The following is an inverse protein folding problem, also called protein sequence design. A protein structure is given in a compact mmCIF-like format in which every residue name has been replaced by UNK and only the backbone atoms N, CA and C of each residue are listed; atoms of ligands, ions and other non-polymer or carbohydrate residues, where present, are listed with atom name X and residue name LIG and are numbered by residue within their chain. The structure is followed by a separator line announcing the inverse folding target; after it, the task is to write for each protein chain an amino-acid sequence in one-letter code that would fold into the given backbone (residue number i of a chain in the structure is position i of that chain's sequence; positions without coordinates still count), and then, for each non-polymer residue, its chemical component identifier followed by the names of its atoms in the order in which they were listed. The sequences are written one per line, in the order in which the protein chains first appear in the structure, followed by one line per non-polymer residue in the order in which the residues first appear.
data_IF_265707096504
#
_entry.id   IF_265707096504
#
_cell.length_a   1.000
_cell.length_b   1.000
_cell.length_c   1.000
_cell.angle_alpha   90.00
_cell.angle_beta   90.00
_cell.angle_gamma   90.00
#
_symmetry.space_group_name_H-M   'P 1'
#
loop_
_entity.id
_entity.type
_entity.pdbx_description
1 polymer ?
#
# COMPACT_ATOMS: atom_id res chain seq x y z
N UNK A 1 -7.97 75.30 -71.43
CA UNK A 1 -7.39 76.40 -70.34
C UNK A 1 -7.18 75.36 -69.09
N UNK A 2 -5.52 75.83 -68.22
CA UNK A 2 -5.58 74.88 -67.35
C UNK A 2 -6.00 75.83 -66.21
N UNK A 3 -6.51 75.09 -65.35
CA UNK A 3 -5.94 75.41 -63.47
C UNK A 3 -6.14 74.65 -62.44
N UNK A 4 -4.81 74.33 -62.59
CA UNK A 4 -4.54 74.18 -61.03
C UNK A 4 -5.45 72.82 -59.84
N UNK A 5 -3.90 71.90 -60.12
CA UNK A 5 -4.78 70.67 -59.22
C UNK A 5 -3.83 70.81 -57.61
N UNK A 6 -4.97 70.84 -56.36
CA UNK A 6 -4.23 71.14 -55.30
C UNK A 6 -3.58 69.77 -54.54
N UNK A 7 -2.42 70.01 -54.19
CA UNK A 7 -1.68 68.89 -53.48
C UNK A 7 -1.93 68.83 -52.14
N UNK A 8 -2.51 67.27 -51.82
CA UNK A 8 -2.85 66.95 -50.57
C UNK A 8 -1.25 66.50 -50.05
N UNK A 9 -0.54 66.48 -48.57
CA UNK A 9 0.18 65.94 -47.70
C UNK A 9 0.12 64.74 -47.72
N UNK A 10 0.91 63.85 -47.57
CA UNK A 10 1.51 62.51 -47.45
C UNK A 10 1.67 62.33 -45.66
N UNK A 11 0.50 61.18 -45.18
CA UNK A 11 0.66 61.41 -44.01
C UNK A 11 1.77 60.70 -43.37
N UNK A 12 2.36 61.10 -42.30
CA UNK A 12 3.75 60.42 -41.39
C UNK A 12 3.29 58.60 -41.13
N UNK A 13 4.59 58.30 -41.37
CA UNK A 13 4.74 56.79 -41.21
C UNK A 13 5.37 56.87 -39.86
N UNK A 14 4.71 56.17 -39.34
CA UNK A 14 5.27 55.47 -37.96
C UNK A 14 6.40 54.61 -37.81
N UNK A 15 8.01 54.60 -37.44
CA UNK A 15 8.77 54.30 -37.20
C UNK A 15 8.81 52.89 -37.12
N UNK A 16 9.34 51.44 -37.68
CA UNK A 16 9.20 50.46 -36.77
C UNK A 16 10.59 50.41 -36.15
N UNK A 17 9.43 50.21 -34.85
CA UNK A 17 10.73 50.44 -33.62
C UNK A 17 11.77 48.66 -33.54
N UNK A 18 12.86 48.74 -33.93
CA UNK A 18 14.16 47.84 -34.10
C UNK A 18 13.77 46.21 -33.35
N UNK A 19 13.74 45.29 -33.92
CA UNK A 19 13.10 43.98 -33.29
C UNK A 19 14.57 43.67 -31.73
N UNK A 20 15.63 44.22 -32.01
CA UNK A 20 16.60 44.28 -31.05
C UNK A 20 16.39 44.96 -29.69
N UNK A 21 15.09 46.21 -29.63
CA UNK A 21 14.06 46.48 -28.85
C UNK A 21 13.39 45.60 -27.79
N UNK A 22 12.95 45.15 -28.83
CA UNK A 22 11.58 44.11 -28.57
C UNK A 22 12.27 43.04 -27.49
N UNK A 23 13.37 42.51 -27.95
CA UNK A 23 13.91 41.32 -27.52
C UNK A 23 14.86 41.56 -25.71
N UNK A 24 14.99 43.02 -25.98
CA UNK A 24 15.47 43.19 -24.33
C UNK A 24 14.22 43.72 -23.70
N UNK A 25 13.27 44.26 -24.21
CA UNK A 25 12.17 44.41 -23.35
C UNK A 25 11.78 43.13 -22.82
N UNK A 26 11.76 42.22 -23.86
CA UNK A 26 11.31 40.81 -22.94
C UNK A 26 11.94 39.95 -21.74
N UNK A 27 13.76 40.08 -22.36
CA UNK A 27 14.26 39.25 -21.55
C UNK A 27 14.44 40.23 -20.22
N UNK A 28 14.11 41.69 -20.15
CA UNK A 28 13.99 42.56 -19.02
C UNK A 28 12.60 42.20 -18.03
N UNK A 29 11.32 42.01 -19.15
CA UNK A 29 10.09 41.62 -18.33
C UNK A 29 10.47 39.99 -17.48
N UNK A 30 11.18 39.06 -18.02
CA UNK A 30 11.28 38.03 -17.61
C UNK A 30 11.74 38.09 -16.56
N UNK A 31 13.51 38.92 -16.46
CA UNK A 31 14.26 38.73 -14.97
C UNK A 31 13.46 39.35 -14.52
N UNK A 32 12.28 40.59 -14.53
CA UNK A 32 11.45 41.12 -13.66
C UNK A 32 10.16 39.97 -12.84
N UNK A 33 10.16 39.11 -13.69
CA UNK A 33 8.55 38.18 -13.31
C UNK A 33 9.79 37.13 -12.35
N UNK A 34 11.02 36.61 -12.55
CA UNK A 34 11.87 36.21 -12.11
C UNK A 34 12.10 36.46 -9.94
N UNK A 35 12.48 37.91 -10.37
CA UNK A 35 12.96 38.69 -8.89
C UNK A 35 11.47 39.06 -8.48
N UNK A 36 10.73 39.25 -9.05
CA UNK A 36 9.31 39.45 -8.32
C UNK A 36 8.86 37.67 -7.72
N UNK A 37 9.18 36.55 -8.69
CA UNK A 37 8.73 35.36 -7.70
C UNK A 37 9.54 35.14 -7.04
N UNK A 38 10.84 35.59 -6.64
CA UNK A 38 11.67 35.55 -5.67
C UNK A 38 11.42 36.09 -4.59
N UNK A 39 10.82 37.59 -4.80
CA UNK A 39 10.33 38.52 -3.45
C UNK A 39 8.67 38.26 -3.01
N UNK A 40 7.73 37.38 -4.01
CA UNK A 40 6.88 36.34 -3.26
C UNK A 40 7.22 35.58 -2.52
N UNK A 41 8.46 34.69 -2.82
CA UNK A 41 8.74 33.74 -1.81
C UNK A 41 9.68 33.99 -1.08
N UNK A 42 10.35 35.24 -0.64
CA UNK A 42 10.77 35.97 0.40
C UNK A 42 10.12 36.59 1.38
N UNK A 43 9.03 37.70 1.22
CA UNK A 43 8.37 38.01 2.02
C UNK A 43 7.82 37.26 3.07
N UNK A 44 8.21 36.99 4.38
CA UNK A 44 7.37 36.19 5.02
C UNK A 44 6.83 37.36 5.93
N UNK A 45 5.39 36.74 5.73
CA UNK A 45 4.57 36.96 6.69
C UNK A 45 4.24 36.44 7.74
N UNK A 46 5.11 37.44 8.63
CA UNK A 46 5.05 37.51 10.40
C UNK A 46 3.71 37.67 10.46
N UNK A 47 3.05 36.06 10.44
CA UNK A 47 2.08 35.64 11.19
C UNK A 47 3.06 35.18 12.73
N UNK A 48 2.49 36.52 13.85
CA UNK A 48 2.41 36.17 15.18
C UNK A 48 2.21 35.16 15.45
N UNK A 49 3.05 34.45 16.39
CA UNK A 49 3.13 32.85 17.02
C UNK A 49 2.08 32.98 17.73
N UNK A 50 0.69 33.70 17.56
CA UNK A 50 -0.42 33.37 18.34
C UNK A 50 -1.34 32.87 18.00
N UNK A 51 -1.11 31.31 18.29
CA UNK A 51 -2.22 30.23 19.21
C UNK A 51 -2.82 29.07 17.40
N UNK A 52 -2.27 28.85 17.22
CA UNK A 52 -2.15 27.66 16.36
C UNK A 52 -3.49 26.66 17.37
N UNK A 53 -3.22 26.61 18.59
CA UNK A 53 -3.69 25.67 19.71
C UNK A 53 -4.85 26.22 19.65
N UNK A 54 -5.56 27.37 19.56
CA UNK A 54 -7.04 27.75 19.32
C UNK A 54 -8.10 27.40 17.86
N UNK A 55 -7.18 27.01 16.70
CA UNK A 55 -8.21 26.68 15.84
C UNK A 55 -8.74 25.27 15.91
N UNK A 56 -7.72 24.51 16.89
CA UNK A 56 -8.63 22.82 16.72
C UNK A 56 -9.30 23.05 18.34
N UNK A 57 -10.23 23.94 18.29
CA UNK A 57 -11.89 23.48 19.18
C UNK A 57 -12.48 22.24 18.26
N UNK A 58 -12.70 21.67 19.29
CA UNK A 58 -14.00 19.84 18.90
C UNK A 58 -14.88 20.27 17.59
N UNK A 59 -14.34 20.41 16.69
CA UNK A 59 -15.25 20.33 16.09
C UNK A 59 -16.52 19.82 15.72
N UNK A 60 -17.59 20.02 15.21
CA UNK A 60 -19.14 19.44 15.79
C UNK A 60 -19.39 18.29 15.51
N UNK A 61 -19.35 16.81 16.37
CA UNK A 61 -19.75 15.87 15.65
C UNK A 61 -21.03 16.01 14.63
N UNK A 62 -20.90 15.59 13.36
CA UNK A 62 -21.63 15.65 12.29
C UNK A 62 -23.16 15.31 12.70
N UNK A 63 -24.04 15.80 12.77
CA UNK A 63 -25.46 15.91 12.95
C UNK A 63 -25.55 14.71 12.14
N UNK A 64 -26.07 13.67 12.31
CA UNK A 64 -26.89 13.09 11.18
C UNK A 64 -28.10 13.12 11.12
N UNK A 65 -28.66 13.36 10.02
CA UNK A 65 -30.07 13.88 9.50
C UNK A 65 -30.93 12.98 8.87
N UNK A 66 -32.17 12.87 8.95
CA UNK A 66 -33.35 12.32 8.72
C UNK A 66 -32.93 12.15 7.10
N UNK A 67 -32.25 12.19 6.45
CA UNK A 67 -32.00 12.37 5.07
C UNK A 67 -30.65 11.24 4.54
N UNK A 68 -30.16 11.28 5.72
CA UNK A 68 -28.68 10.34 5.58
C UNK A 68 -29.33 8.73 5.10
N UNK A 69 -28.29 8.43 4.11
CA UNK A 69 -28.00 7.27 3.82
C UNK A 69 -26.92 6.31 3.76
N UNK A 70 -27.21 4.81 4.01
CA UNK A 70 -26.43 4.38 4.32
C UNK A 70 -25.76 3.04 3.37
N UNK A 71 -24.58 3.04 3.49
CA UNK A 71 -23.83 1.56 3.24
C UNK A 71 -23.37 0.85 3.80
N UNK A 72 -23.39 -0.37 3.73
CA UNK A 72 -22.84 -1.67 4.63
C UNK A 72 -22.60 -2.41 4.55
N UNK A 73 -21.48 -2.78 4.50
CA UNK A 73 -20.33 -4.22 3.92
C UNK A 73 -20.30 -5.44 4.68
N UNK A 74 -21.10 -5.86 5.73
CA UNK A 74 -20.52 -6.31 7.06
C UNK A 74 -19.78 -6.26 8.34
N UNK A 75 -19.70 -6.68 9.00
CA UNK A 75 -18.95 -6.52 10.52
C UNK A 75 -17.21 -6.94 10.35
N UNK A 76 -16.86 -7.42 8.97
CA UNK A 76 -15.41 -7.68 8.78
C UNK A 76 -15.29 -7.43 7.43
N UNK A 77 -13.93 -6.57 7.54
CA UNK A 77 -13.38 -6.25 5.86
C UNK A 77 -13.16 -8.20 5.09
N UNK A 78 -13.19 -7.83 4.36
CA UNK A 78 -13.22 -9.03 3.18
C UNK A 78 -13.63 -10.28 3.71
N UNK A 79 -14.67 -10.58 3.96
CA UNK A 79 -15.63 -11.79 4.73
C UNK A 79 -16.60 -12.60 4.11
N UNK A 80 -15.96 -12.39 2.93
CA UNK A 80 -16.89 -13.68 2.16
C UNK A 80 -17.44 -15.25 2.49
N UNK A 81 -18.49 -15.01 3.45
CA UNK A 81 -18.92 -16.33 3.83
C UNK A 81 -18.21 -17.00 4.27
N UNK A 82 -17.73 -18.35 3.91
CA UNK A 82 -16.60 -19.49 4.28
C UNK A 82 -15.34 -19.66 4.70
N UNK A 83 -14.92 -18.16 3.81
CA UNK A 83 -13.59 -17.90 4.43
C UNK A 83 -13.50 -16.49 5.47
N UNK A 84 -14.18 -16.52 6.59
CA UNK A 84 -14.17 -15.51 7.50
C UNK A 84 -13.64 -15.61 8.15
N UNK A 85 -12.84 -16.63 8.54
CA UNK A 85 -11.95 -17.40 9.59
C UNK A 85 -10.24 -16.55 9.60
N UNK A 86 -10.03 -16.33 8.24
CA UNK A 86 -9.27 -16.28 7.92
C UNK A 86 -8.54 -14.96 7.58
N UNK A 87 -7.50 -14.26 8.62
CA UNK A 87 -7.19 -12.83 8.81
C UNK A 87 -6.03 -12.82 7.43
N UNK A 88 -6.86 -11.71 6.43
CA UNK A 88 -5.68 -11.22 5.41
C UNK A 88 -4.93 -9.95 6.01
N UNK A 89 -3.59 -10.05 5.31
CA UNK A 89 -2.32 -9.11 5.73
C UNK A 89 -2.82 -7.84 5.40
N UNK A 90 -2.21 -6.89 6.38
CA UNK A 90 -2.97 -5.15 6.29
C UNK A 90 -2.66 -5.05 5.28
N UNK A 91 -2.37 -4.93 4.31
CA UNK A 91 -2.53 -3.97 2.69
C UNK A 91 -3.58 -4.64 2.11
N UNK A 92 -3.63 -6.21 2.16
CA UNK A 92 -5.17 -6.46 1.35
C UNK A 92 -6.81 -5.39 2.06
N UNK A 93 -6.21 -5.57 3.64
CA UNK A 93 -7.50 -5.44 4.76
C UNK A 93 -7.75 -3.63 4.27
N UNK A 94 -6.58 -2.81 4.27
CA UNK A 94 -6.31 -1.19 3.61
C UNK A 94 -7.00 -1.25 2.28
N UNK A 95 -6.57 -1.68 1.04
CA UNK A 95 -7.12 -2.06 -0.04
C UNK A 95 -8.40 -2.01 0.04
N UNK A 96 -9.47 -2.87 0.85
CA UNK A 96 -10.82 -3.34 1.02
C UNK A 96 -11.34 -2.17 1.69
N UNK A 97 -10.97 -1.73 2.81
CA UNK A 97 -11.62 -0.96 3.06
C UNK A 97 -11.72 0.29 2.71
N UNK A 98 -10.53 0.61 1.90
CA UNK A 98 -10.33 1.62 0.81
C UNK A 98 -11.59 1.83 -0.25
N UNK A 99 -11.57 1.05 -1.23
CA UNK A 99 -12.26 0.49 -1.60
C UNK A 99 -14.14 0.16 -1.84
N UNK A 100 -14.61 -0.29 -0.45
CA UNK A 100 -15.46 -0.13 0.42
C UNK A 100 -16.00 1.81 0.38
N UNK A 101 -14.98 1.88 0.98
CA UNK A 101 -15.01 4.21 1.33
C UNK A 101 -15.42 4.74 -0.65
N UNK A 102 -14.78 4.43 -1.18
CA UNK A 102 -14.58 4.79 -2.87
C UNK A 102 -16.17 4.44 -3.38
N UNK A 103 -16.46 3.40 -2.74
CA UNK A 103 -18.31 3.20 -3.23
C UNK A 103 -18.78 4.17 -2.65
N UNK A 104 -18.65 4.08 -1.15
CA UNK A 104 -19.96 5.09 -0.48
C UNK A 104 -20.11 6.39 -0.51
N UNK A 105 -18.56 6.91 -1.06
CA UNK A 105 -18.22 7.90 -1.87
C UNK A 105 -18.78 8.34 -3.18
N UNK A 106 -18.75 7.41 -3.91
CA UNK A 106 -19.61 7.32 -5.26
C UNK A 106 -21.08 7.37 -5.42
N UNK A 107 -21.70 6.84 -4.52
CA UNK A 107 -22.99 6.50 -4.27
C UNK A 107 -23.50 7.55 -2.97
N UNK A 108 -22.93 8.51 -2.66
CA UNK A 108 -23.53 9.68 -2.36
C UNK A 108 -23.78 9.54 -0.52
N UNK A 109 -23.13 8.41 -0.17
CA UNK A 109 -23.89 7.48 1.11
C UNK A 109 -22.83 7.50 2.28
N UNK A 110 -23.37 7.46 3.96
CA UNK A 110 -22.67 7.20 4.49
C UNK A 110 -21.83 5.72 4.88
N UNK A 111 -20.93 5.18 5.13
CA UNK A 111 -20.55 4.33 5.12
C UNK A 111 -20.83 3.94 6.28
N UNK A 112 -21.35 2.56 6.97
CA UNK A 112 -21.10 2.00 7.68
C UNK A 112 -19.63 0.82 8.27
N UNK A 113 -18.50 1.23 9.02
CA UNK A 113 -17.16 0.93 8.79
C UNK A 113 -17.65 -0.35 9.62
N UNK A 114 -16.83 -1.59 10.21
CA UNK A 114 -16.59 -2.17 10.85
C UNK A 114 -15.96 -1.89 12.22
N UNK A 115 -16.19 -2.01 13.59
CA UNK A 115 -16.06 -1.54 14.95
C UNK A 115 -14.82 -2.06 15.07
N UNK A 116 -14.20 -2.99 14.22
CA UNK A 116 -12.61 -4.17 14.15
C UNK A 116 -12.32 -4.50 12.84
N UNK A 117 -10.90 -4.27 13.29
CA UNK A 117 -10.11 -4.67 11.57
C UNK A 117 -9.40 -6.02 11.96
N UNK A 118 -8.89 -6.77 11.86
CA UNK A 118 -8.10 -7.75 11.62
C UNK A 118 -6.35 -7.42 10.98
N UNK A 119 -5.62 -7.74 12.04
CA UNK A 119 -4.18 -7.55 11.67
C UNK A 119 -3.42 -8.24 11.74
N UNK A 120 -3.25 -9.32 10.44
CA UNK A 120 -2.26 -10.87 10.20
C UNK A 120 -0.99 -10.68 10.81
N UNK A 121 -0.91 -11.55 11.95
CA UNK A 121 0.20 -11.88 12.53
C UNK A 121 1.46 -12.24 11.64
N UNK A 122 1.01 -13.37 10.70
CA UNK A 122 2.05 -13.83 10.50
C UNK A 122 2.89 -13.58 9.27
N UNK A 123 3.89 -12.91 9.36
CA UNK A 123 5.39 -12.47 9.10
C UNK A 123 6.60 -13.19 8.44
N UNK A 124 6.52 -13.92 9.79
CA UNK A 124 7.52 -15.08 10.26
C UNK A 124 6.67 -15.28 11.66
N UNK A 125 6.60 -16.35 11.79
CA UNK A 125 7.09 -17.26 13.30
C UNK A 125 7.92 -16.41 14.24
N UNK A 126 8.45 -15.71 14.08
CA UNK A 126 9.64 -15.29 15.64
C UNK A 126 9.23 -16.43 16.38
N UNK A 127 10.35 -17.44 16.79
CA UNK A 127 9.97 -18.12 17.59
C UNK A 127 10.07 -17.49 19.32
N UNK A 128 8.74 -16.80 19.06
CA UNK A 128 8.75 -15.57 20.92
C UNK A 128 7.50 -16.09 21.31
N UNK A 129 6.85 -17.12 20.76
CA UNK A 129 4.99 -17.57 21.20
C UNK A 129 5.56 -19.16 21.17
N UNK A 130 6.01 -19.88 22.15
CA UNK A 130 5.54 -20.98 22.72
C UNK A 130 4.22 -20.96 23.44
N UNK A 131 3.20 -21.00 22.89
CA UNK A 131 2.17 -20.88 23.35
C UNK A 131 1.38 -22.23 22.90
N UNK A 132 0.98 -23.22 23.69
CA UNK A 132 0.00 -24.57 23.30
C UNK A 132 -0.81 -24.19 22.93
N UNK A 133 -1.35 -24.76 21.79
CA UNK A 133 -2.35 -24.79 20.23
C UNK A 133 -3.56 -25.08 21.17
N UNK A 134 -3.51 -25.11 21.97
CA UNK A 134 -5.88 -24.93 23.33
C UNK A 134 -6.22 -23.83 23.91
N UNK A 135 -6.23 -22.80 22.46
CA UNK A 135 -6.94 -21.85 22.89
C UNK A 135 -8.55 -21.41 21.70
N UNK A 136 -9.58 -21.38 22.01
CA UNK A 136 -10.45 -20.96 21.53
C UNK A 136 -10.27 -20.12 20.47
N UNK A 137 -11.69 -19.91 19.48
CA UNK A 137 -11.70 -19.39 18.24
C UNK A 137 -11.84 -17.50 18.95
N UNK A 138 -12.81 -17.82 19.80
CA UNK A 138 -13.21 -16.03 19.84
C UNK A 138 -11.75 -15.56 20.20
N UNK A 139 -10.80 -16.00 20.82
CA UNK A 139 -9.42 -15.45 21.74
C UNK A 139 -8.88 -15.22 20.48
N UNK A 140 -8.35 -16.25 19.53
CA UNK A 140 -7.88 -16.03 18.61
C UNK A 140 -7.98 -15.03 17.71
N UNK A 141 -9.09 -14.52 17.76
CA UNK A 141 -9.85 -13.58 16.98
C UNK A 141 -9.97 -11.77 18.16
N UNK A 142 -9.53 -12.26 19.05
CA UNK A 142 -9.42 -10.93 19.82
C UNK A 142 -8.14 -10.60 19.93
N UNK A 143 -6.65 -11.07 19.89
CA UNK A 143 -5.61 -11.03 20.03
C UNK A 143 -4.91 -10.53 18.39
N UNK A 144 -5.89 -10.80 17.10
CA UNK A 144 -5.61 -10.34 16.06
C UNK A 144 -6.65 -9.50 15.63
N UNK A 145 -7.28 -8.44 16.38
CA UNK A 145 -7.68 -7.61 15.43
C UNK A 145 -7.89 -6.32 16.33
N UNK A 146 -8.01 -5.17 15.72
CA UNK A 146 -7.67 -3.97 16.32
C UNK A 146 -9.06 -3.57 16.61
N UNK A 147 -9.46 -2.30 17.56
CA UNK A 147 -10.56 -1.25 17.29
C UNK A 147 -10.34 -0.49 16.28
N UNK A 148 -11.23 -0.01 15.21
CA UNK A 148 -11.22 1.06 13.87
C UNK A 148 -10.90 2.17 14.41
N UNK A 149 -11.31 2.57 15.50
CA UNK A 149 -11.03 4.18 16.14
C UNK A 149 -9.56 4.12 16.56
N UNK A 150 -9.10 3.18 17.25
CA UNK A 150 -7.48 3.38 17.83
C UNK A 150 -6.45 3.29 16.92
N UNK A 151 -7.09 2.82 14.84
CA UNK A 151 -6.45 2.53 13.78
C UNK A 151 -6.91 3.86 13.32
N UNK A 152 -7.69 4.56 12.98
CA UNK A 152 -8.18 5.45 12.19
C UNK A 152 -9.26 6.25 12.81
N UNK A 153 -8.81 7.96 12.78
CA UNK A 153 -9.87 8.79 13.07
C UNK A 153 -10.88 9.17 12.47
N UNK A 154 -11.84 8.87 12.76
CA UNK A 154 -13.18 8.26 12.46
C UNK A 154 -13.83 10.00 11.99
N UNK A 155 -13.49 11.17 12.27
CA UNK A 155 -14.20 12.25 12.43
C UNK A 155 -12.81 12.92 11.25
N UNK A 156 -11.94 12.69 10.99
CA UNK A 156 -11.37 13.29 9.59
C UNK A 156 -11.81 12.61 8.23
N UNK A 157 -11.93 10.99 9.04
CA UNK A 157 -11.72 10.47 7.96
C UNK A 157 -13.87 10.96 6.90
N UNK A 158 -14.55 11.01 8.36
CA UNK A 158 -15.70 11.99 7.76
C UNK A 158 -15.86 13.79 7.39
N UNK A 159 -14.40 14.06 7.19
CA UNK A 159 -14.42 15.30 6.09
C UNK A 159 -14.45 15.19 4.92
N UNK A 160 -13.87 13.31 4.68
CA UNK A 160 -13.71 13.21 3.03
C UNK A 160 -15.16 12.28 2.65
N UNK A 161 -15.51 11.17 3.27
CA UNK A 161 -16.25 10.16 3.64
C UNK A 161 -16.86 9.93 4.47
N UNK A 162 -18.61 10.44 4.69
CA UNK A 162 -19.25 10.27 5.73
C UNK A 162 -19.38 8.51 6.20
N UNK A 163 -18.45 8.79 7.92
CA UNK A 163 -18.25 7.19 8.79
C UNK A 163 -19.03 7.35 9.71
N UNK A 164 -19.58 6.15 10.30
CA UNK A 164 -20.02 5.76 11.15
C UNK A 164 -19.37 4.57 11.48
N UNK A 165 -19.66 3.59 12.95
CA UNK A 165 -19.21 2.41 13.27
C UNK A 165 -20.40 1.64 13.45
N UNK A 166 -20.25 0.24 13.15
CA UNK A 166 -21.31 -0.88 13.17
C UNK A 166 -21.60 -1.19 14.61
N UNK A 167 -21.38 -0.50 15.66
CA UNK A 167 -21.48 -0.68 17.19
C UNK A 167 -21.83 1.00 17.56
N UNK A 168 -22.13 1.65 17.06
CA UNK A 168 -22.28 2.88 16.89
C UNK A 168 -24.01 3.51 17.42
N UNK A 169 -24.75 3.63 18.16
CA UNK A 169 -25.85 4.05 18.81
C UNK A 169 -26.98 4.77 17.11
N UNK A 170 -26.38 4.87 16.44
CA UNK A 170 -26.54 5.99 15.14
C UNK A 170 -26.84 4.87 14.03
N UNK A 171 -25.81 3.89 13.97
CA UNK A 171 -26.31 2.27 13.30
C UNK A 171 -27.49 1.48 14.11
N UNK A 172 -27.50 1.28 15.39
CA UNK A 172 -28.83 1.13 15.92
C UNK A 172 -29.94 1.40 15.15
N UNK A 173 -30.41 2.93 15.20
CA UNK A 173 -31.66 3.17 14.65
C UNK A 173 -31.62 3.74 13.62
N UNK A 174 -30.56 3.07 12.87
CA UNK A 174 -30.65 3.41 11.32
C UNK A 174 -31.21 1.84 11.03
N UNK A 175 -30.86 0.52 11.53
CA UNK A 175 -31.21 -0.93 11.69
C UNK A 175 -32.84 -0.88 11.65
N UNK A 176 -32.78 -0.59 12.96
CA UNK A 176 -34.59 -0.32 13.73
C UNK A 176 -35.23 0.49 12.99
N UNK A 177 -34.87 1.17 11.95
CA UNK A 177 -35.52 2.26 10.72
C UNK A 177 -35.82 1.23 10.03
N UNK A 178 -35.14 1.02 9.18
CA UNK A 178 -34.91 -0.45 8.11
C UNK A 178 -35.92 -1.33 8.17
N UNK A 179 -36.01 -1.89 9.50
CA UNK A 179 -36.41 -3.32 9.68
C UNK A 179 -38.44 -2.53 10.01
N UNK A 180 -38.86 -1.51 9.85
CA UNK A 180 -40.16 -0.27 10.16
C UNK A 180 -40.15 -0.60 8.69
N UNK A 181 -39.38 -0.12 7.91
CA UNK A 181 -39.95 0.58 6.76
C UNK A 181 -39.64 -0.91 5.53
N UNK A 182 -38.73 -1.91 6.19
CA UNK A 182 -38.96 -3.34 5.06
C UNK A 182 -38.77 -3.02 4.09
N UNK A 183 -38.92 -3.59 3.13
CA UNK A 183 -38.47 -3.99 1.59
C UNK A 183 -38.24 -2.06 0.68
N UNK A 184 -39.14 -1.21 1.29
CA UNK A 184 -38.79 0.24 1.48
C UNK A 184 -37.31 1.08 2.41
N UNK A 185 -36.80 -0.02 2.74
CA UNK A 185 -35.86 0.78 3.99
C UNK A 185 -34.88 -0.29 3.12
N UNK A 186 -34.33 -0.98 2.89
CA UNK A 186 -33.56 -1.63 2.91
C UNK A 186 -33.36 -2.94 1.70
N UNK A 187 -32.75 -2.70 0.44
CA UNK A 187 -32.19 -3.83 -0.12
C UNK A 187 -30.87 -4.72 0.30
N UNK A 188 -30.74 -5.92 0.12
CA UNK A 188 -29.63 -6.88 -0.21
C UNK A 188 -29.38 -6.66 -1.34
N UNK A 189 -28.29 -6.49 -1.77
CA UNK A 189 -27.43 -6.47 -3.06
C UNK A 189 -26.51 -7.35 -3.31
N UNK A 190 -26.46 -8.14 -4.40
CA UNK A 190 -26.02 -9.38 -4.68
C UNK A 190 -25.68 -9.01 -6.32
N UNK A 191 -24.30 -8.96 -6.71
CA UNK A 191 -23.89 -9.19 -8.28
C UNK A 191 -24.68 -7.56 -8.65
N UNK A 192 -25.00 -6.70 -7.66
CA UNK A 192 -24.92 -5.73 -8.57
C UNK A 192 -23.48 -4.33 -8.55
N UNK A 193 -23.45 -3.84 -10.13
CA UNK A 193 -22.19 -2.91 -10.34
C UNK A 193 -22.90 -1.61 -8.84
N UNK A 194 -21.94 -0.96 -8.69
CA UNK A 194 -21.89 0.31 -8.03
C UNK A 194 -22.54 1.60 -9.29
N UNK A 195 -22.31 1.25 -10.24
CA UNK A 195 -22.95 1.97 -11.32
C UNK A 195 -24.35 2.06 -11.36
N UNK A 196 -25.06 0.77 -11.26
CA UNK A 196 -26.30 0.37 -11.61
C UNK A 196 -27.07 0.99 -9.92
N UNK A 197 -26.04 0.47 -8.76
CA UNK A 197 -26.62 1.29 -7.55
C UNK A 197 -26.88 2.62 -7.56
N UNK A 198 -25.53 3.45 -8.56
CA UNK A 198 -26.16 5.05 -8.54
C UNK A 198 -27.31 5.43 -8.97
N UNK A 199 -27.39 4.94 -10.51
CA UNK A 199 -28.50 5.37 -11.55
C UNK A 199 -29.98 4.91 -11.10
N UNK A 200 -29.55 3.27 -10.81
CA UNK A 200 -31.37 3.21 -10.65
C UNK A 200 -31.93 3.50 -9.22
N UNK A 201 -33.24 4.42 -9.97
CA UNK A 201 -33.75 5.23 -8.66
C UNK A 201 -34.33 4.25 -7.40
N UNK A 202 -34.61 2.97 -7.79
CA UNK A 202 -35.13 1.99 -6.53
C UNK A 202 -33.99 2.07 -5.58
N UNK A 203 -32.33 1.80 -5.82
CA UNK A 203 -31.92 1.84 -4.59
C UNK A 203 -31.44 3.68 -4.32
N UNK A 204 -31.24 4.71 -5.21
CA UNK A 204 -31.25 5.76 -4.53
C UNK A 204 -31.80 6.41 -3.53
N UNK A 205 -33.06 6.06 -3.80
CA UNK A 205 -34.09 6.20 -2.19
C UNK A 205 -34.07 5.35 -1.30
N UNK A 206 -33.27 4.05 -1.13
CA UNK A 206 -33.13 3.14 0.23
C UNK A 206 -32.36 4.11 1.11
N UNK A 207 -32.95 3.90 2.71
CA UNK A 207 -32.10 4.49 4.19
C UNK A 207 -30.94 3.28 3.72
N UNK A 208 -30.89 2.32 3.54
CA UNK A 208 -29.59 1.26 3.64
C UNK A 208 -29.04 0.20 2.39
N UNK A 209 -28.58 0.57 1.83
CA UNK A 209 -28.05 -0.69 0.44
C UNK A 209 -26.96 -1.71 1.67
N UNK A 210 -27.48 -2.97 1.80
CA UNK A 210 -26.51 -3.67 2.53
C UNK A 210 -26.07 -4.96 1.29
N UNK A 211 -25.07 -4.91 1.45
CA UNK A 211 -23.85 -5.46 0.52
C UNK A 211 -23.38 -7.28 0.91
N UNK A 212 -24.02 -7.20 2.00
CA UNK A 212 -23.70 -8.68 2.82
C UNK A 212 -23.80 -9.85 2.14
N UNK A 213 -25.27 -9.80 1.59
CA UNK A 213 -25.67 -10.80 0.26
C UNK A 213 -24.90 -11.38 -0.53
N UNK A 214 -23.37 -10.60 -1.01
CA UNK A 214 -22.29 -11.27 -1.81
C UNK A 214 -21.49 -11.88 -1.74
N UNK A 215 -21.43 -12.87 -2.26
CA UNK A 215 -20.41 -13.87 -2.00
C UNK A 215 -18.84 -13.72 -2.62
N UNK A 216 -18.35 -12.14 -2.56
CA UNK A 216 -16.93 -11.81 -3.38
C UNK A 216 -16.36 -10.79 -1.93
N UNK A 217 -15.27 -10.57 -2.02
CA UNK A 217 -14.74 -9.96 -1.15
C UNK A 217 -15.08 -8.68 -1.85
N UNK A 218 -15.15 -7.45 -0.61
CA UNK A 218 -15.07 -5.65 -0.87
C UNK A 218 -14.41 -5.23 -2.05
N UNK A 219 -13.06 -5.52 -2.21
CA UNK A 219 -12.17 -5.09 -3.62
C UNK A 219 -12.77 -5.16 -4.56
N UNK A 220 -12.89 -6.82 -4.65
CA UNK A 220 -13.42 -7.27 -6.14
C UNK A 220 -14.93 -6.86 -6.47
N UNK A 221 -15.90 -6.18 -5.47
CA UNK A 221 -17.40 -5.91 -6.15
C UNK A 221 -16.87 -3.96 -6.35
N UNK A 222 -16.16 -3.36 -5.36
CA UNK A 222 -16.47 -1.88 -5.66
C UNK A 222 -15.38 -1.39 -6.86
N UNK A 223 -14.43 -2.49 -7.10
CA UNK A 223 -13.49 -2.21 -8.33
C UNK A 223 -13.23 -2.77 -9.11
N UNK A 224 -13.41 -2.50 -10.73
CA UNK A 224 -13.21 -2.98 -11.67
C UNK A 224 -11.46 -3.34 -11.90
N UNK A 225 -11.12 -4.55 -12.36
CA UNK A 225 -9.94 -4.89 -11.88
C UNK A 225 -9.07 -4.51 -13.31
N UNK A 226 -10.09 -3.76 -14.40
CA UNK A 226 -9.39 -3.61 -15.93
C UNK A 226 -9.23 -1.87 -15.89
N UNK A 227 -9.65 -1.15 -14.96
CA UNK A 227 -9.66 0.03 -15.39
C UNK A 227 -9.17 0.74 -14.29
N UNK A 228 -7.63 0.89 -14.12
CA UNK A 228 -6.84 1.30 -13.18
C UNK A 228 -6.94 3.34 -12.96
N UNK A 229 -7.92 4.02 -13.57
CA UNK A 229 -8.34 5.21 -13.76
C UNK A 229 -9.45 5.38 -12.99
N UNK A 230 -10.23 4.77 -12.38
CA UNK A 230 -11.24 5.21 -11.52
C UNK A 230 -10.66 5.13 -9.77
N UNK A 231 -9.67 5.25 -9.42
CA UNK A 231 -9.79 5.37 -8.29
C UNK A 231 -9.74 6.56 -7.68
N UNK A 232 -10.62 6.68 -6.69
CA UNK A 232 -11.12 7.86 -6.09
C UNK A 232 -10.46 8.93 -4.86
N UNK A 233 -10.07 8.14 -3.87
CA UNK A 233 -9.17 8.35 -2.86
C UNK A 233 -7.35 7.21 -3.43
N UNK A 234 -6.27 8.24 -3.29
CA UNK A 234 -5.36 7.68 -3.16
C UNK A 234 -4.93 6.70 -1.95
N UNK A 235 -4.07 5.92 -2.47
CA UNK A 235 -3.29 4.58 -1.67
C UNK A 235 -2.88 5.26 -0.15
N UNK A 236 -2.37 6.31 -0.22
CA UNK A 236 -1.89 7.17 1.24
C UNK A 236 -3.43 7.59 2.24
N UNK A 237 -4.47 7.76 1.35
CA UNK A 237 -5.37 8.23 2.28
C UNK A 237 -5.55 7.35 3.42
N UNK A 238 -5.81 6.51 3.96
CA UNK A 238 -6.05 5.39 5.26
C UNK A 238 -5.22 5.54 6.04
N UNK A 239 -3.68 5.57 5.62
CA UNK A 239 -2.37 6.00 6.36
C UNK A 239 -2.20 7.71 6.81
N UNK A 240 -3.53 8.84 5.92
CA UNK A 240 -2.98 10.10 6.53
C UNK A 240 -4.55 10.22 7.42
N UNK A 241 -4.86 9.37 7.62
CA UNK A 241 -6.19 9.10 8.60
C UNK A 241 -6.09 8.54 9.72
N UNK A 242 -4.63 8.37 10.05
CA UNK A 242 -4.27 7.70 11.02
C UNK A 242 -5.25 8.17 12.45
N UNK A 243 -5.07 7.39 13.72
CA UNK A 243 -6.24 8.12 14.68
C UNK A 243 -5.21 8.89 15.35
N UNK A 244 -5.52 10.18 15.98
CA UNK A 244 -5.08 11.25 17.03
C UNK A 244 -3.71 10.99 17.78
N UNK A 245 -4.08 9.58 18.60
CA UNK A 245 -2.67 9.71 18.92
C UNK A 245 -1.63 9.13 19.09
N UNK A 246 -1.93 8.24 17.37
CA UNK A 246 -0.99 7.95 16.22
C UNK A 246 -0.07 9.00 15.69
N UNK A 247 -1.20 9.96 15.88
CA UNK A 247 -0.52 11.51 15.12
C UNK A 247 0.39 12.45 15.82
N UNK A 248 -0.52 12.28 17.22
CA UNK A 248 0.44 13.08 18.46
C UNK A 248 1.56 12.30 18.91
N UNK A 249 1.57 11.06 19.09
CA UNK A 249 2.95 10.03 19.47
C UNK A 249 3.73 10.10 17.60
N UNK A 250 3.50 10.21 16.58
CA UNK A 250 3.94 11.64 16.05
C UNK A 250 4.44 12.52 16.44
N UNK A 251 4.12 13.59 16.58
CA UNK A 251 4.16 14.99 16.62
C UNK A 251 5.01 15.55 17.95
N UNK A 252 5.37 15.04 19.25
CA UNK A 252 6.19 14.69 19.56
C UNK A 252 7.93 14.40 19.28
N UNK A 253 7.90 13.69 18.02
CA UNK A 253 8.97 13.26 17.54
C UNK A 253 10.02 14.65 16.61
N UNK A 254 9.51 15.30 16.55
CA UNK A 254 9.27 16.34 15.63
C UNK A 254 10.02 17.69 16.21
N UNK A 255 10.37 18.04 17.42
CA UNK A 255 10.45 18.95 18.00
C UNK A 255 12.00 18.88 18.42
N UNK A 256 13.15 18.60 17.38
CA UNK A 256 14.41 18.89 17.22
C UNK A 256 14.40 19.92 16.04
N UNK A 257 15.13 21.17 15.78
CA UNK A 257 15.25 21.70 14.48
C UNK A 257 16.96 21.66 13.40
N UNK A 258 16.38 21.36 12.12
CA UNK A 258 16.62 21.79 11.14
C UNK A 258 16.30 22.42 9.92
N UNK A 259 16.03 23.25 9.48
CA UNK A 259 16.00 24.04 8.44
C UNK A 259 15.18 23.24 7.28
N UNK A 260 13.39 24.01 6.29
CA UNK A 260 13.06 23.57 5.92
C UNK A 260 12.24 22.19 5.24
N UNK A 261 11.05 22.32 5.48
CA UNK A 261 9.67 22.01 4.83
C UNK A 261 9.68 20.47 4.46
N UNK A 262 8.73 19.42 5.02
CA UNK A 262 7.68 19.11 4.41
C UNK A 262 7.25 18.27 5.75
N UNK A 263 6.20 18.15 6.09
CA UNK A 263 5.05 17.11 6.67
C UNK A 263 5.77 16.00 7.35
N UNK A 264 4.75 15.91 8.16
CA UNK A 264 5.25 15.43 9.89
C UNK A 264 4.44 13.80 9.86
N UNK A 265 3.31 13.54 9.43
CA UNK A 265 2.87 11.93 9.60
C UNK A 265 3.80 11.42 7.90
N UNK A 266 4.14 12.22 6.93
CA UNK A 266 5.17 11.80 6.20
C UNK A 266 6.67 11.80 6.96
N UNK A 267 6.85 12.44 8.14
CA UNK A 267 8.22 12.18 8.53
C UNK A 267 7.89 11.12 9.83
N UNK A 268 6.80 10.53 10.19
CA UNK A 268 7.14 9.54 11.23
C UNK A 268 7.01 8.14 10.22
N UNK A 269 6.35 8.24 9.74
CA UNK A 269 6.39 6.88 8.40
C UNK A 269 7.64 6.82 7.67
N UNK A 270 8.45 8.43 7.52
CA UNK A 270 9.69 8.82 7.07
C UNK A 270 10.34 7.77 7.71
N UNK A 271 10.55 8.02 9.33
CA UNK A 271 11.69 8.04 9.99
C UNK A 271 11.53 6.09 10.44
N UNK A 272 10.13 6.04 10.53
CA UNK A 272 9.88 4.53 10.40
C UNK A 272 10.60 3.69 9.37
N UNK A 273 9.84 4.52 8.12
CA UNK A 273 10.89 3.96 6.73
C UNK A 273 12.44 4.15 6.80
N UNK A 274 12.48 5.66 7.65
CA UNK A 274 14.25 6.08 7.84
C UNK A 274 15.06 5.10 8.44
N UNK A 275 14.49 4.71 9.74
CA UNK A 275 14.48 3.40 10.79
C UNK A 275 14.92 2.56 9.70
N UNK A 276 13.79 1.72 9.50
CA UNK A 276 14.27 0.60 8.42
C UNK A 276 15.33 0.59 7.16
N UNK A 277 14.77 1.99 6.87
CA UNK A 277 16.13 2.53 5.78
C UNK A 277 17.55 2.29 6.23
N UNK A 278 17.95 3.22 6.79
CA UNK A 278 18.83 3.41 8.30
C UNK A 278 19.46 1.73 8.32
N UNK A 279 19.13 0.59 8.86
CA UNK A 279 19.27 0.00 9.78
C UNK A 279 19.86 -0.95 8.58
N UNK A 280 18.57 -0.69 7.18
CA UNK A 280 19.07 -1.64 5.50
C UNK A 280 20.89 -0.92 5.21
N UNK A 281 21.02 0.20 5.34
CA UNK A 281 21.95 0.77 5.05
C UNK A 281 23.36 0.52 5.62
N UNK A 282 22.92 0.00 6.86
CA UNK A 282 24.10 -0.12 7.96
C UNK A 282 24.66 -1.63 7.72
N UNK A 283 23.61 -2.40 7.29
CA UNK A 283 23.93 -3.84 7.29
C UNK A 283 24.44 -3.91 5.78
N UNK A 284 23.90 -3.21 5.36
CA UNK A 284 24.45 -2.85 3.81
C UNK A 284 26.02 -2.37 3.96
N UNK A 285 26.40 -1.82 4.72
CA UNK A 285 27.45 -0.84 5.06
C UNK A 285 28.33 -1.95 5.20
N UNK A 286 28.09 -2.91 6.44
CA UNK A 286 28.73 -4.26 7.07
C UNK A 286 28.90 -5.08 6.12
N UNK A 287 28.29 -5.32 5.08
CA UNK A 287 28.35 -6.17 4.21
C UNK A 287 29.01 -5.98 3.09
N UNK A 288 29.46 -4.71 3.16
CA UNK A 288 30.09 -3.97 1.75
C UNK A 288 30.18 -4.20 0.71
N UNK A 289 30.36 -5.24 -0.13
CA UNK A 289 30.62 -6.16 -1.28
C UNK A 289 30.10 -7.12 -0.96
N UNK A 290 28.86 -7.22 -1.87
CA UNK A 290 28.23 -8.42 -1.58
C UNK A 290 27.02 -9.07 -2.70
N UNK A 291 26.75 -10.11 -3.00
CA UNK A 291 25.87 -10.26 -4.10
C UNK A 291 24.24 -10.80 -3.52
N UNK A 292 23.10 -11.05 -3.19
CA UNK A 292 22.29 -11.49 -2.76
C UNK A 292 21.38 -12.18 -3.49
N UNK A 293 20.70 -13.26 -3.20
CA UNK A 293 19.50 -14.19 -3.43
C UNK A 293 18.23 -13.85 -2.65
N UNK A 294 16.90 -13.93 -3.16
CA UNK A 294 16.00 -13.99 -2.49
C UNK A 294 14.78 -15.73 -3.01
N UNK A 295 14.63 -16.62 -1.47
CA UNK A 295 14.46 -18.15 -2.30
C UNK A 295 13.18 -18.10 -1.29
N UNK A 296 11.82 -17.70 -1.97
CA UNK A 296 10.79 -17.96 -1.58
C UNK A 296 10.08 -19.15 -1.69
N UNK A 297 10.34 -20.47 -0.60
CA UNK A 297 10.08 -21.82 -0.85
C UNK A 297 8.51 -22.21 -0.23
N UNK A 298 8.71 -22.27 1.57
CA UNK A 298 7.15 -22.82 2.31
C UNK A 298 6.02 -22.51 2.08
N UNK A 299 5.36 -21.71 1.40
CA UNK A 299 3.95 -21.42 1.34
C UNK A 299 3.71 -21.99 -0.31
N UNK A 300 4.92 -22.13 -1.23
CA UNK A 300 4.92 -22.21 -2.54
C UNK A 300 4.74 -23.51 -3.00
N UNK A 301 5.72 -24.27 -2.34
CA UNK A 301 5.99 -26.03 -2.19
C UNK A 301 4.96 -26.97 -1.88
N UNK A 302 3.43 -25.79 -1.72
CA UNK A 302 2.26 -27.14 -2.05
C UNK A 302 1.59 -27.86 -3.00
N UNK A 303 1.89 -28.93 -2.76
CA UNK A 303 1.45 -30.30 -3.46
C UNK A 303 -0.11 -30.67 -3.22
N UNK A 304 -0.49 -31.54 -4.24
CA UNK A 304 -1.61 -31.97 -4.29
C UNK A 304 -1.70 -33.21 -4.73
N UNK A 305 -2.82 -34.55 -4.36
CA UNK A 305 -2.88 -35.52 -4.95
C UNK A 305 -4.03 -35.21 -6.71
N UNK A 306 -3.67 -35.78 -7.59
CA UNK A 306 -4.46 -35.98 -8.39
C UNK A 306 -5.70 -37.09 -8.27
N UNK A 307 -6.36 -37.26 -9.11
CA UNK A 307 -7.48 -38.58 -8.81
C UNK A 307 -6.37 -40.18 -9.41
N UNK A 308 -5.43 -40.16 -9.38
CA UNK A 308 -4.41 -41.60 -10.05
C UNK A 308 -3.32 -41.63 -8.63
N UNK A 309 -3.53 -40.46 -7.35
CA UNK A 309 -2.63 -40.55 -6.50
C UNK A 309 -1.40 -40.02 -6.84
N UNK A 310 -1.26 -39.03 -7.87
CA UNK A 310 0.11 -38.25 -8.41
C UNK A 310 0.42 -37.00 -7.66
N UNK A 311 1.35 -36.65 -7.24
CA UNK A 311 1.39 -35.36 -6.44
C UNK A 311 1.44 -34.05 -8.13
N UNK A 312 0.87 -33.19 -7.76
CA UNK A 312 0.75 -32.03 -8.69
C UNK A 312 1.18 -30.90 -7.87
N UNK A 313 2.12 -30.04 -8.29
CA UNK A 313 2.64 -28.75 -7.88
C UNK A 313 2.41 -27.78 -8.74
N UNK A 314 1.97 -26.15 -8.24
CA UNK A 314 1.66 -25.13 -8.86
C UNK A 314 3.00 -24.24 -9.64
N UNK A 315 3.69 -24.79 -9.14
CA UNK A 315 5.31 -24.12 -9.51
C UNK A 315 6.33 -26.03 -9.20
N UNK A 316 6.29 -26.52 -10.96
CA UNK A 316 6.83 -27.84 -10.80
C UNK A 316 8.17 -28.03 -10.69
N UNK A 317 9.01 -27.13 -10.92
CA UNK A 317 10.28 -26.39 -11.06
C UNK A 317 11.24 -25.98 -9.40
N UNK A 318 10.15 -25.59 -9.27
CA UNK A 318 10.53 -24.25 -7.72
C UNK A 318 11.26 -25.27 -6.43
N UNK A 319 10.61 -26.49 -6.55
CA UNK A 319 11.64 -27.46 -5.12
C UNK A 319 12.85 -27.60 -5.59
N UNK A 320 13.16 -27.93 -7.15
CA UNK A 320 14.43 -28.28 -7.88
C UNK A 320 15.54 -27.24 -7.53
N UNK A 321 14.84 -26.19 -8.56
CA UNK A 321 15.33 -25.10 -8.78
C UNK A 321 16.05 -24.45 -7.49
N UNK A 322 15.52 -24.56 -6.49
CA UNK A 322 15.96 -23.32 -4.78
C UNK A 322 16.42 -24.49 -4.00
N UNK A 323 16.87 -25.66 -4.65
CA UNK A 323 17.68 -26.42 -3.83
C UNK A 323 19.55 -25.57 -3.82
N UNK A 324 20.09 -26.08 -2.91
CA UNK A 324 21.43 -25.47 -2.78
C UNK A 324 22.44 -25.88 -3.86
N UNK A 325 22.44 -27.46 -4.39
CA UNK A 325 22.98 -27.84 -5.82
C UNK A 325 22.97 -26.89 -6.78
N UNK A 326 21.30 -26.90 -7.29
CA UNK A 326 20.70 -26.45 -8.30
C UNK A 326 20.73 -24.78 -8.16
N UNK A 327 21.20 -24.25 -6.77
CA UNK A 327 21.24 -22.70 -6.88
C UNK A 327 23.21 -22.47 -7.14
N UNK A 328 24.06 -23.49 -6.84
CA UNK A 328 25.51 -23.43 -7.17
C UNK A 328 25.39 -23.05 -8.50
N UNK A 329 24.55 -24.29 -9.08
CA UNK A 329 24.74 -24.31 -10.86
C UNK A 329 24.39 -23.10 -11.54
N UNK A 330 22.92 -22.47 -11.10
CA UNK A 330 22.35 -21.63 -11.66
C UNK A 330 22.85 -19.90 -11.42
N UNK A 331 23.44 -19.79 -10.36
CA UNK A 331 23.71 -18.64 -9.78
C UNK A 331 25.66 -18.71 -10.20
N UNK A 332 25.94 -19.83 -10.57
CA UNK A 332 27.68 -19.69 -10.65
C UNK A 332 28.01 -18.45 -12.01
N UNK A 333 27.24 -18.08 -13.37
CA UNK A 333 27.87 -17.28 -14.57
C UNK A 333 27.40 -15.95 -14.01
N UNK A 334 26.65 -15.63 -12.86
CA UNK A 334 26.64 -14.44 -12.09
C UNK A 334 27.20 -13.78 -10.82
N UNK A 335 27.53 -15.46 -10.14
CA UNK A 335 28.56 -14.54 -8.76
C UNK A 335 29.91 -15.47 -8.69
N UNK A 336 30.94 -14.41 -8.77
CA UNK A 336 32.16 -15.56 -8.81
C UNK A 336 32.24 -16.00 -7.44
N UNK A 337 33.03 -17.18 -7.42
CA UNK A 337 33.39 -17.51 -5.74
C UNK A 337 34.03 -17.42 -4.90
N UNK A 338 33.69 -17.36 -3.65
CA UNK A 338 34.50 -16.55 -2.63
C UNK A 338 34.25 -15.37 -2.11
N UNK A 339 32.76 -14.94 -2.61
CA UNK A 339 31.70 -13.57 -2.50
C UNK A 339 30.96 -13.91 -1.20
N UNK A 340 30.81 -12.63 -0.61
CA UNK A 340 29.45 -13.01 0.68
C UNK A 340 28.13 -12.76 -0.50
N UNK A 341 27.52 -13.96 -0.31
CA UNK A 341 25.83 -14.22 -0.79
C UNK A 341 24.77 -13.88 0.53
N UNK A 342 24.20 -12.58 0.31
CA UNK A 342 23.10 -12.35 1.19
C UNK A 342 21.90 -13.66 0.70
N UNK A 343 21.35 -14.19 2.16
CA UNK A 343 20.08 -14.88 1.39
C UNK A 343 19.17 -14.31 2.79
N UNK A 344 17.71 -14.03 1.74
CA UNK A 344 16.40 -13.72 2.19
C UNK A 344 15.49 -14.88 1.93
N UNK A 345 15.12 -15.81 3.04
CA UNK A 345 14.24 -17.05 2.50
C UNK A 345 13.42 -17.16 3.65
N UNK A 346 12.26 -17.54 3.08
CA UNK A 346 11.33 -18.15 4.19
C UNK A 346 10.97 -20.02 4.44
N UNK A 347 12.18 -20.62 4.11
CA UNK A 347 12.49 -22.06 4.45
C UNK A 347 12.42 -22.29 5.64
N UNK A 348 11.85 -23.54 6.25
CA UNK A 348 12.33 -23.60 7.74
C UNK A 348 12.85 -24.46 8.24
N UNK A 349 13.91 -24.95 7.61
CA UNK A 349 14.54 -25.60 7.73
C UNK A 349 15.95 -25.11 7.98
N UNK A 350 16.37 -25.25 9.46
CA UNK A 350 17.94 -24.60 10.01
C UNK A 350 18.23 -25.10 8.67
N UNK A 351 19.92 -24.15 8.65
CA UNK A 351 20.76 -24.73 7.62
C UNK A 351 20.70 -25.37 6.34
N UNK A 352 19.82 -25.35 6.09
CA UNK A 352 19.48 -25.47 4.35
C UNK A 352 19.66 -25.19 3.43
N UNK A 353 20.50 -24.00 3.40
CA UNK A 353 21.25 -23.48 2.43
C UNK A 353 23.23 -23.62 2.83
N UNK A 354 23.13 -24.18 3.86
CA UNK A 354 24.64 -24.64 4.16
C UNK A 354 25.45 -24.95 3.14
N UNK A 355 24.84 -25.66 2.33
CA UNK A 355 26.05 -26.36 0.90
C UNK A 355 26.31 -25.24 0.09
N UNK A 356 25.78 -24.29 0.04
CA UNK A 356 26.44 -22.77 -0.84
C UNK A 356 27.72 -22.49 -0.19
N UNK A 357 28.26 -22.64 1.37
CA UNK A 357 29.16 -22.66 1.90
C UNK A 357 30.55 -22.76 1.30
N UNK A 358 30.35 -24.31 0.32
CA UNK A 358 31.41 -24.64 -0.29
C UNK A 358 32.31 -23.47 -1.28
N UNK A 359 30.99 -22.80 -1.97
CA UNK A 359 31.57 -21.72 -2.93
C UNK A 359 31.37 -19.92 -2.11
N UNK A 360 30.66 -19.89 -1.41
CA UNK A 360 30.36 -18.21 -0.94
C UNK A 360 30.18 -18.22 0.61
N UNK A 361 30.35 -17.35 0.82
CA UNK A 361 30.42 -16.28 2.18
C UNK A 361 29.14 -16.42 2.69
N UNK A 362 28.65 -17.00 3.20
CA UNK A 362 27.01 -16.90 3.41
C UNK A 362 27.07 -16.15 4.74
N UNK A 363 25.82 -15.26 4.38
CA UNK A 363 24.85 -14.40 5.36
C UNK A 363 23.31 -14.16 5.29
N UNK A 364 23.03 -13.99 6.45
CA UNK A 364 21.74 -13.90 6.57
C UNK A 364 21.29 -12.66 7.71
N UNK A 365 20.22 -12.51 7.54
CA UNK A 365 19.50 -11.46 8.90
C UNK A 365 19.78 -11.36 9.68
N UNK A 366 19.81 -12.71 10.65
CA UNK A 366 20.07 -13.32 11.86
C UNK A 366 21.34 -13.17 12.06
N UNK A 367 22.31 -12.85 11.21
CA UNK A 367 23.68 -12.34 11.69
C UNK A 367 24.13 -11.16 12.22
N UNK A 368 22.51 -10.03 12.01
CA UNK A 368 22.63 -8.45 12.42
C UNK A 368 21.64 -8.90 13.79
N UNK A 369 21.17 -9.61 14.33
CA UNK A 369 20.46 -9.20 15.62
C UNK A 369 20.71 -8.19 16.42
N UNK A 370 21.52 -7.87 17.05
CA UNK A 370 22.09 -6.60 17.34
C UNK A 370 21.40 -5.58 17.02
N UNK A 371 21.70 -5.37 15.55
CA UNK A 371 20.81 -4.38 14.73
C UNK A 371 19.84 -4.11 14.27
N UNK A 372 18.88 -5.28 14.32
CA UNK A 372 17.72 -5.77 13.56
C UNK A 372 16.95 -5.81 15.23
N UNK A 373 16.93 -5.64 16.11
CA UNK A 373 16.11 -6.11 17.25
C UNK A 373 16.19 -4.90 17.70
N UNK A 374 16.89 -3.68 17.26
CA UNK A 374 16.54 -2.79 17.81
C UNK A 374 15.22 -1.91 17.21
N UNK A 375 14.99 -2.14 15.83
CA UNK A 375 13.71 -1.47 15.05
C UNK A 375 12.98 -2.24 14.48
N UNK A 376 13.16 -3.91 14.57
CA UNK A 376 12.25 -5.59 13.85
C UNK A 376 11.45 -5.38 14.79
N UNK A 377 10.22 -4.97 15.71
CA UNK A 377 9.39 -5.80 16.03
C UNK A 377 8.38 -6.86 15.24
N UNK A 378 8.26 -6.50 14.17
CA UNK A 378 7.27 -7.71 13.40
C UNK A 378 8.21 -7.76 12.33
N UNK A 379 7.37 -9.05 11.39
CA UNK A 379 8.16 -9.45 10.50
C UNK A 379 8.09 -8.98 9.15
N UNK A 380 6.61 -8.03 8.64
CA UNK A 380 7.17 -6.78 8.18
C UNK A 380 7.86 -5.91 7.64
N UNK A 381 8.38 -5.34 9.28
CA UNK A 381 9.74 -4.79 9.32
C UNK A 381 11.07 -5.75 8.98
N UNK A 382 10.91 -6.57 8.78
CA UNK A 382 12.28 -7.29 8.69
C UNK A 382 11.98 -7.30 7.34
N UNK A 383 10.90 -8.09 6.45
CA UNK A 383 10.99 -7.84 5.21
C UNK A 383 11.27 -6.54 4.55
N UNK A 384 10.99 -5.57 4.88
CA UNK A 384 11.11 -3.84 4.18
C UNK A 384 12.88 -3.88 4.79
N UNK A 385 13.54 -4.48 5.48
CA UNK A 385 14.50 -4.30 5.75
C UNK A 385 15.55 -5.08 4.84
N UNK A 386 15.33 -6.46 4.39
CA UNK A 386 15.50 -7.61 3.97
C UNK A 386 15.61 -7.18 2.32
N UNK A 387 13.97 -6.54 2.03
CA UNK A 387 14.40 -6.14 0.80
C UNK A 387 15.17 -4.90 0.37
N UNK A 388 15.58 -3.91 1.34
CA UNK A 388 16.61 -2.77 1.27
C UNK A 388 18.20 -3.68 0.88
N UNK A 389 18.46 -4.87 1.59
CA UNK A 389 19.85 -5.23 1.41
C UNK A 389 19.74 -6.25 0.53
N UNK A 390 18.43 -6.65 0.35
CA UNK A 390 18.79 -7.61 -1.41
C UNK A 390 18.51 -6.45 -2.32
N UNK A 391 17.98 -5.33 -2.84
CA UNK A 391 18.32 -4.60 -3.46
C UNK A 391 19.44 -3.40 -3.88
N UNK A 392 20.00 -3.94 -2.89
CA UNK A 392 21.53 -3.13 -2.69
C UNK A 392 22.50 -3.88 -3.00
N UNK A 393 22.36 -5.06 -2.84
CA UNK A 393 23.19 -6.05 -3.36
C UNK A 393 23.98 -5.30 -5.11
N UNK A 394 25.33 -6.40 -5.28
CA UNK A 394 25.68 -6.08 -6.48
C UNK A 394 24.88 -6.80 -7.99
N UNK A 395 24.48 -8.23 -7.34
CA UNK A 395 24.09 -8.91 -7.94
C UNK A 395 22.89 -9.24 -7.05
N UNK A 396 21.14 -9.07 -7.68
CA UNK A 396 20.19 -9.58 -6.87
C UNK A 396 19.56 -10.45 -7.87
N UNK A 397 19.46 -11.81 -7.14
CA UNK A 397 18.64 -12.75 -7.95
C UNK A 397 17.24 -13.19 -7.50
N UNK A 398 16.30 -12.92 -7.56
CA UNK A 398 15.18 -13.52 -7.59
C UNK A 398 14.93 -14.95 -7.25
N UNK A 399 13.40 -15.02 -6.66
CA UNK A 399 13.18 -16.60 -6.99
C UNK A 399 12.27 -16.78 -8.12
N UNK A 400 11.33 -15.98 -8.57
CA UNK A 400 10.83 -16.15 -10.06
C UNK A 400 11.74 -14.99 -10.98
N UNK A 401 11.40 -15.29 -11.96
CA UNK A 401 11.36 -13.75 -13.37
C UNK A 401 9.95 -13.13 -13.22
N UNK A 402 10.48 -11.83 -12.61
CA UNK A 402 9.48 -10.67 -12.95
C UNK A 402 9.53 -10.07 -14.40
N UNK A 403 10.47 -9.41 -14.77
CA UNK A 403 10.90 -8.74 -16.02
C UNK A 403 12.09 -9.57 -16.94
N UNK A 404 11.95 -9.31 -17.95
CA UNK A 404 12.97 -10.24 -19.08
C UNK A 404 14.26 -9.85 -18.68
N UNK A 405 15.08 -9.02 -17.80
CA UNK A 405 15.86 -8.96 -17.44
C UNK A 405 16.32 -9.32 -16.26
N UNK A 406 15.34 -9.61 -15.13
CA UNK A 406 15.69 -10.20 -13.78
C UNK A 406 16.18 -11.79 -13.72
N UNK A 407 17.12 -11.90 -12.78
CA UNK A 407 18.01 -12.93 -12.28
C UNK A 407 16.83 -13.60 -11.82
N UNK A 408 16.57 -14.77 -12.17
CA UNK A 408 15.77 -15.63 -11.26
C UNK A 408 16.11 -17.28 -11.25
N UNK A 409 15.77 -17.68 -9.89
CA UNK A 409 16.59 -19.03 -9.36
C UNK A 409 15.39 -20.07 -10.41
N UNK A 410 14.38 -20.00 -10.32
CA UNK A 410 13.03 -20.95 -11.28
C UNK A 410 12.92 -20.06 -12.64
N UNK A 411 12.46 -20.92 -13.51
CA UNK A 411 11.79 -20.11 -14.70
C UNK A 411 10.13 -20.51 -14.79
N UNK A 412 9.63 -21.17 -13.37
CA UNK A 412 8.45 -20.73 -13.22
C UNK A 412 8.05 -19.87 -13.40
N UNK A 413 6.95 -19.76 -13.81
CA UNK A 413 5.85 -18.10 -13.60
C UNK A 413 5.47 -17.51 -12.63
N UNK A 414 5.70 -16.61 -11.48
CA UNK A 414 5.34 -15.88 -10.04
C UNK A 414 3.87 -15.81 -10.29
N UNK A 415 2.82 -15.63 -11.13
CA UNK A 415 1.81 -15.92 -10.92
C UNK A 415 1.16 -17.11 -11.02
N UNK A 416 0.20 -17.58 -9.86
CA UNK A 416 -0.61 -18.77 -10.15
C UNK A 416 -1.68 -18.43 -11.38
N UNK A 417 -0.89 -19.88 -12.55
CA UNK A 417 -1.83 -20.17 -13.71
C UNK A 417 -2.93 -20.77 -13.46
N UNK A 418 -2.89 -21.26 -12.06
CA UNK A 418 -4.03 -22.24 -11.54
C UNK A 418 -3.92 -23.56 -12.33
N UNK A 419 -2.36 -24.16 -12.83
CA UNK A 419 -2.33 -24.84 -13.86
C UNK A 419 -1.81 -26.24 -13.34
N UNK A 420 -2.39 -27.30 -12.62
CA UNK A 420 -1.21 -27.94 -11.64
C UNK A 420 -0.57 -29.19 -12.36
N UNK A 421 0.75 -29.25 -12.31
CA UNK A 421 1.28 -29.85 -13.44
C UNK A 421 2.57 -30.79 -12.32
N UNK A 422 2.74 -31.70 -12.96
CA UNK A 422 3.82 -33.05 -12.24
C UNK A 422 4.95 -32.46 -11.51
N UNK A 423 5.78 -32.20 -10.37
CA UNK A 423 6.66 -31.62 -10.15
C UNK A 423 7.70 -32.18 -10.75
N UNK A 424 8.70 -31.60 -10.95
CA UNK A 424 10.21 -31.95 -11.41
C UNK A 424 11.21 -31.85 -10.72
N UNK A 425 12.36 -32.92 -10.17
CA UNK A 425 12.79 -32.96 -9.22
C UNK A 425 14.21 -33.78 -9.16
N UNK A 426 14.13 -34.23 -10.87
CA UNK A 426 15.57 -34.18 -10.97
C UNK A 426 16.28 -32.96 -12.49
N UNK A 427 17.60 -32.40 -11.85
CA UNK A 427 18.36 -31.87 -12.46
C UNK A 427 18.54 -32.75 -13.95
N UNK A 428 18.45 -31.89 -15.23
CA UNK A 428 18.97 -32.91 -16.27
C UNK A 428 20.56 -32.84 -16.34
N UNK A 429 21.31 -33.89 -16.34
CA UNK A 429 22.70 -34.52 -16.17
C UNK A 429 23.47 -32.81 -16.98
N UNK A 430 23.52 -31.95 -16.65
CA UNK A 430 24.31 -30.23 -16.38
C UNK A 430 25.63 -30.55 -15.91
N UNK A 431 26.85 -30.82 -16.01
CA UNK A 431 28.03 -30.96 -15.15
C UNK A 431 27.70 -29.60 -15.21
N UNK A 432 28.03 -28.73 -13.56
CA UNK A 432 28.38 -27.25 -12.95
C UNK A 432 29.55 -27.50 -12.79
#
# INVERSE_FOLDING_TARGET
MATVHKTQRPKAKTAARSPILILFICISAIVFLCVYSSQLSTNGFSFSKMTIRNLMKPKHKRHHTLHDKYLYWGSRIDCPGKNCDKCAGLGHQESSLRCALEEAMFLGRTFVMPSRMCINPIHNEKAIFHRSDDGNMEERWAGTTCAMDSLYDLELISETVPVILDNSKIWYHVLMTSMKLGARGVAHVEGVSRVNLNDNRRYSNLLLINRTASPLSWFMECKDRKNHSALMLPHSFLPSMAAEKLRDAADKINDEPTDANEDYIYLVAKMARWWLKRTGLMIKALLVDYDSIHVRRGDRLKTRKDRYGVDRSLFPHLDRDTRPEAILCRIKNWVPPGRTLFIASNERTPGFFSPLAVRYNLAYSSNFSDILDLVVENNYQLFMVERLILMGARTFIKTYKEDDNDLSLTDDPKKNTKNWQIPVYTMEDQEC
#
